data_IF_419196002112
#
_entry.id   IF_419196002112
#
_cell.length_a   1.000
_cell.length_b   1.000
_cell.length_c   1.000
_cell.angle_alpha   90.00
_cell.angle_beta   90.00
_cell.angle_gamma   90.00
#
_symmetry.space_group_name_H-M   'P 1'
#
loop_
_entity.id
_entity.type
_entity.pdbx_description
1 polymer ?
#
# COMPACT_ATOMS: atom_id res chain seq x y z
N UNK A 1 -13.44 17.50 -4.78
CA UNK A 1 -12.84 16.08 -5.21
C UNK A 1 -12.51 15.04 -3.85
N UNK A 2 -13.48 14.27 -3.81
CA UNK A 2 -13.17 13.46 -3.09
C UNK A 2 -12.66 12.14 -4.28
N UNK A 3 -11.62 11.83 -3.61
CA UNK A 3 -10.92 10.62 -4.30
C UNK A 3 -10.96 9.32 -4.01
N UNK A 4 -11.62 8.35 -4.85
CA UNK A 4 -12.02 6.84 -3.83
C UNK A 4 -10.98 6.37 -3.90
N UNK A 5 -10.52 5.70 -3.30
CA UNK A 5 -8.67 5.33 -3.07
C UNK A 5 -9.30 4.17 -2.12
N UNK A 6 -8.63 2.32 -2.72
CA UNK A 6 -8.85 1.53 -2.22
C UNK A 6 -7.98 0.92 -0.89
N UNK A 7 -8.44 0.77 0.35
CA UNK A 7 -7.50 0.57 1.09
C UNK A 7 -7.24 -0.77 1.53
N UNK A 8 -5.94 -1.18 1.30
CA UNK A 8 -5.79 -2.86 0.50
C UNK A 8 -4.60 -3.21 2.41
N UNK A 9 -5.11 -3.66 3.49
CA UNK A 9 -4.21 -4.50 4.33
C UNK A 9 -4.29 -5.96 4.13
N UNK A 10 -3.45 -6.63 2.88
CA UNK A 10 -3.28 -7.82 2.66
C UNK A 10 -1.58 -8.29 2.22
N UNK A 11 -0.88 -8.66 3.40
CA UNK A 11 0.30 -9.29 3.03
C UNK A 11 0.23 -10.60 2.71
N UNK A 12 -0.70 -11.73 2.44
CA UNK A 12 -0.96 -12.20 1.75
C UNK A 12 -0.94 -13.10 0.60
N UNK A 13 -0.45 -13.79 -0.17
CA UNK A 13 -0.66 -14.14 -1.74
C UNK A 13 -1.92 -13.75 -2.01
N UNK A 14 -2.84 -14.32 -1.69
CA UNK A 14 -4.30 -13.53 -2.16
C UNK A 14 -4.24 -11.94 -1.89
N UNK A 15 -4.01 -11.82 -1.45
CA UNK A 15 -3.61 -9.93 -1.31
C UNK A 15 -2.81 -9.22 -2.90
N UNK A 16 -1.89 -10.07 -2.94
CA UNK A 16 -1.47 -9.80 -4.22
C UNK A 16 -1.13 -10.06 -5.12
N UNK A 17 -2.26 -11.09 -5.45
CA UNK A 17 -3.38 -11.33 -6.54
C UNK A 17 -4.11 -10.50 -6.67
N UNK A 18 -5.00 -9.77 -5.69
CA UNK A 18 -6.02 -8.64 -5.67
C UNK A 18 -5.24 -7.76 -5.75
N UNK A 19 -4.30 -7.01 -5.20
CA UNK A 19 -3.49 -5.73 -5.69
C UNK A 19 -2.88 -5.92 -7.02
N UNK A 20 -2.40 -6.72 -7.64
CA UNK A 20 -2.52 -7.01 -9.40
C UNK A 20 -3.71 -7.19 -10.32
N UNK A 21 -4.74 -7.28 -9.84
CA UNK A 21 -5.97 -7.19 -10.26
C UNK A 21 -6.59 -5.79 -10.63
N UNK A 22 -6.69 -5.18 -9.39
CA UNK A 22 -6.66 -3.79 -8.55
C UNK A 22 -5.78 -2.99 -10.25
N UNK A 23 -4.80 -3.05 -10.02
CA UNK A 23 -3.78 -2.58 -10.55
C UNK A 23 -4.27 -2.71 -12.41
N UNK A 24 -4.65 -3.84 -12.93
CA UNK A 24 -4.60 -4.10 -13.93
C UNK A 24 -6.30 -3.10 -14.51
N UNK A 25 -6.98 -3.19 -13.66
CA UNK A 25 -8.35 -2.83 -13.91
C UNK A 25 -8.41 -1.23 -13.41
N UNK A 26 -7.19 -0.62 -13.42
CA UNK A 26 -6.73 0.72 -13.72
C UNK A 26 -7.45 1.22 -11.51
N UNK A 27 -8.05 0.56 -10.62
CA UNK A 27 -8.42 1.49 -9.83
C UNK A 27 -7.30 2.03 -8.62
N UNK A 28 -6.86 3.04 -8.21
CA UNK A 28 -6.31 3.48 -7.41
C UNK A 28 -6.51 2.67 -6.34
N UNK A 29 -5.14 2.20 -5.56
CA UNK A 29 -4.88 1.55 -3.93
C UNK A 29 -4.13 1.87 -3.23
N UNK A 30 -3.88 2.06 -2.05
CA UNK A 30 -3.14 2.31 -0.92
C UNK A 30 -3.13 1.13 -0.36
N UNK A 31 -1.37 0.63 -0.23
CA UNK A 31 -1.33 -0.23 0.75
C UNK A 31 -0.84 -0.38 2.16
N UNK A 32 -1.67 -1.45 3.17
CA UNK A 32 -1.34 -1.03 4.43
C UNK A 32 -0.16 -1.94 4.79
N UNK A 33 0.67 -1.65 5.33
CA UNK A 33 1.77 -2.92 6.20
C UNK A 33 2.21 -2.50 7.65
N UNK A 34 2.33 -3.48 8.25
CA UNK A 34 3.13 -3.31 10.07
C UNK A 34 4.94 -3.58 9.46
N UNK A 35 5.20 -3.85 8.35
CA UNK A 35 5.80 -4.78 8.00
C UNK A 35 7.18 -3.99 7.19
N UNK A 36 7.95 -3.20 7.49
CA UNK A 36 8.98 -2.76 6.70
C UNK A 36 9.63 -3.04 5.34
N UNK A 37 10.01 -4.64 5.95
CA UNK A 37 9.81 -5.83 4.38
C UNK A 37 9.00 -6.02 3.47
N UNK A 38 7.55 -6.23 4.06
CA UNK A 38 6.78 -6.06 2.97
C UNK A 38 6.50 -4.80 2.31
N UNK A 39 6.98 -3.87 3.18
CA UNK A 39 6.90 -2.48 2.42
C UNK A 39 8.04 -2.46 0.95
N UNK A 40 8.82 -2.74 0.78
CA UNK A 40 9.46 -3.44 -0.07
C UNK A 40 8.80 -3.97 -1.39
N UNK A 41 7.85 -4.90 -0.85
CA UNK A 41 7.32 -6.26 -1.80
C UNK A 41 6.16 -5.24 -2.63
N UNK A 42 5.39 -5.00 -1.44
CA UNK A 42 4.45 -3.56 -2.21
C UNK A 42 4.70 -2.34 -3.12
N UNK A 43 5.90 -2.25 -2.53
CA UNK A 43 6.60 -0.81 -3.96
C UNK A 43 6.72 -1.80 -4.85
N UNK A 44 7.37 -3.38 -5.35
CA UNK A 44 7.49 -4.03 -6.26
C UNK A 44 6.10 -4.24 -7.16
N UNK A 45 4.98 -4.38 -6.23
CA UNK A 45 3.51 -4.67 -7.11
C UNK A 45 3.00 -3.83 -7.86
N UNK A 46 4.14 -2.52 -7.36
CA UNK A 46 3.33 -1.13 -7.64
C UNK A 46 2.07 -0.22 -6.92
N UNK A 47 2.02 -0.50 -5.35
CA UNK A 47 1.64 0.16 -4.47
C UNK A 47 2.10 1.89 -4.72
N UNK A 48 1.41 2.45 -5.46
CA UNK A 48 1.84 3.86 -5.00
C UNK A 48 2.21 4.73 -3.93
N UNK A 49 0.84 4.28 -2.72
CA UNK A 49 0.94 4.79 -1.70
C UNK A 49 0.91 3.68 -0.67
N UNK A 50 1.78 3.53 0.51
CA UNK A 50 1.97 2.33 1.08
C UNK A 50 1.64 3.24 2.61
N UNK A 51 1.05 2.97 3.52
CA UNK A 51 0.53 3.15 4.89
C UNK A 51 1.59 1.78 5.82
N UNK A 52 2.61 2.37 6.35
CA UNK A 52 3.37 1.34 7.43
C UNK A 52 2.94 2.18 8.69
N UNK A 53 1.92 0.67 9.37
CA UNK A 53 1.38 1.13 10.79
C UNK A 53 1.96 0.36 11.49
N UNK A 54 3.38 0.37 12.58
CA UNK A 54 3.87 -0.16 13.59
C UNK A 54 2.89 0.00 15.00
N UNK A 55 2.21 -1.39 15.58
CA UNK A 55 1.26 -1.50 16.43
C UNK A 55 2.26 -1.70 17.58
N UNK A 56 2.99 -1.75 18.12
CA UNK A 56 4.21 -1.92 19.10
C UNK A 56 4.44 -0.33 19.59
N UNK A 57 4.02 0.55 18.99
CA UNK A 57 4.21 1.91 19.56
C UNK A 57 2.76 2.10 19.76
N UNK A 58 2.19 2.83 21.13
CA UNK A 58 0.63 2.94 20.92
C UNK A 58 0.50 4.18 20.41
N UNK A 59 1.54 4.54 19.62
CA UNK A 59 1.36 5.95 18.58
C UNK A 59 1.33 5.50 17.14
N UNK A 60 1.00 5.11 16.84
CA UNK A 60 0.35 4.51 14.82
C UNK A 60 1.33 5.62 14.30
N UNK A 61 2.42 5.52 14.09
CA UNK A 61 3.06 6.58 13.28
C UNK A 61 2.55 6.45 11.68
N UNK A 62 1.88 6.55 11.09
CA UNK A 62 1.49 6.29 9.73
C UNK A 62 2.43 7.33 9.00
N UNK A 63 2.92 6.68 7.90
CA UNK A 63 3.96 7.35 7.15
C UNK A 63 3.50 6.77 5.91
N UNK A 64 3.04 8.11 5.33
CA UNK A 64 2.56 8.10 4.26
C UNK A 64 3.88 8.47 3.25
N UNK A 65 4.37 7.41 2.29
CA UNK A 65 5.10 7.03 1.14
C UNK A 65 4.77 7.91 0.18
N UNK A 66 4.60 8.98 -0.63
CA UNK A 66 4.22 9.26 -2.07
C UNK A 66 5.59 8.99 -2.39
N UNK A 67 5.37 7.97 -3.89
CA UNK A 67 6.61 8.08 -5.07
C UNK A 67 6.19 9.26 -5.97
N UNK A 68 7.28 9.94 -5.40
CA UNK A 68 7.74 11.10 -5.73
C UNK A 68 7.71 10.34 -7.73
N UNK A 69 6.92 11.55 -8.28
CA UNK A 69 7.38 11.48 -9.69
C UNK A 69 8.93 11.17 -10.51
N UNK A 70 8.68 10.34 -11.12
CA UNK A 70 9.87 10.19 -12.02
C UNK A 70 9.62 10.87 -13.43
N UNK A 71 10.02 11.89 -14.03
CA UNK A 71 9.66 12.45 -15.30
C UNK A 71 9.69 11.39 -16.31
#
# INVERSE_FOLDING_TARGET
MQSDFLLIAAPTKAGVAFMKHTKLVGIPFVALTNNKMERIKLKGLGAKRIIQVDTTDSGASIKEVCPCTTM
#
